data_IF_559995180539
#
_entry.id   IF_559995180539
#
_cell.length_a   1.000
_cell.length_b   1.000
_cell.length_c   1.000
_cell.angle_alpha   90.00
_cell.angle_beta   90.00
_cell.angle_gamma   90.00
#
_symmetry.space_group_name_H-M   'P 1'
#
loop_
_entity.id
_entity.type
_entity.pdbx_description
1 polymer ?
#
# COMPACT_ATOMS: atom_id res chain seq x y z
N UNK A 1 1.73 9.65 15.85
CA UNK A 1 1.46 8.44 14.38
C UNK A 1 2.09 7.09 15.29
N UNK A 2 3.47 6.87 15.15
CA UNK A 2 3.77 5.95 15.85
C UNK A 2 3.14 5.05 16.82
N UNK A 3 2.14 5.36 17.79
CA UNK A 3 1.57 4.36 18.26
C UNK A 3 0.69 4.01 17.36
N UNK A 4 0.05 4.52 16.78
CA UNK A 4 -1.12 4.05 16.13
C UNK A 4 -0.82 3.05 15.73
N UNK A 5 0.20 3.08 14.40
CA UNK A 5 1.30 2.11 13.86
C UNK A 5 1.66 0.73 14.22
N UNK A 6 1.89 1.04 15.68
CA UNK A 6 2.57 -0.01 16.89
C UNK A 6 1.31 -0.96 16.94
N UNK A 7 -0.02 -0.03 17.41
CA UNK A 7 -1.16 -1.14 17.14
C UNK A 7 -1.85 -2.04 16.27
N UNK A 8 -1.75 -1.49 14.97
CA UNK A 8 -1.97 -1.98 14.11
C UNK A 8 -0.98 -3.54 13.44
N UNK A 9 0.39 -3.02 13.84
CA UNK A 9 1.07 -4.26 13.50
C UNK A 9 1.03 -5.42 14.81
N UNK A 10 0.80 -4.93 15.75
CA UNK A 10 0.76 -5.78 16.80
C UNK A 10 -0.76 -6.61 16.52
N UNK A 11 -1.84 -6.11 16.13
CA UNK A 11 -3.06 -6.66 15.81
C UNK A 11 -3.13 -7.57 14.40
N UNK A 12 -2.12 -7.68 13.54
CA UNK A 12 -2.12 -7.74 12.65
C UNK A 12 -1.09 -9.48 12.37
N UNK A 13 -0.10 -9.28 13.39
CA UNK A 13 0.69 -10.25 13.62
C UNK A 13 0.17 -11.63 14.52
N UNK A 14 -0.66 -10.66 15.62
CA UNK A 14 -1.61 -11.70 16.15
C UNK A 14 -3.22 -12.31 16.08
N UNK A 15 -3.22 -11.61 14.50
CA UNK A 15 -4.39 -12.17 13.85
C UNK A 15 -6.09 -11.25 14.67
N UNK A 16 -5.68 -10.65 15.35
CA UNK A 16 -6.36 -9.41 15.76
C UNK A 16 -6.83 -8.73 14.86
N UNK A 17 -8.61 -8.51 14.40
CA UNK A 17 -9.01 -7.42 13.98
C UNK A 17 -8.49 -6.07 14.07
N UNK A 18 -7.78 -5.43 12.98
CA UNK A 18 -7.09 -3.90 13.45
C UNK A 18 -8.49 -2.94 13.40
N UNK A 19 -8.13 -1.85 14.62
CA UNK A 19 -8.72 -0.80 14.30
C UNK A 19 -9.05 0.03 13.19
N UNK A 20 -7.72 0.46 12.68
CA UNK A 20 -7.25 0.98 11.27
C UNK A 20 -6.73 0.29 10.16
N UNK A 21 -7.36 0.24 9.20
CA UNK A 21 -7.38 -0.66 7.94
C UNK A 21 -5.72 -0.27 7.29
N UNK A 22 -5.44 -1.60 7.19
CA UNK A 22 -4.05 -1.59 6.58
C UNK A 22 -3.96 -2.34 4.98
N UNK A 23 -5.00 -2.14 4.46
CA UNK A 23 -4.83 -2.21 3.01
C UNK A 23 -4.17 -1.77 1.93
N UNK A 24 -3.99 -0.06 2.41
CA UNK A 24 -3.31 1.05 1.75
C UNK A 24 -1.54 1.10 2.54
N UNK A 25 -1.57 0.20 3.05
CA UNK A 25 0.03 0.28 3.66
C UNK A 25 0.31 -1.55 3.08
N UNK A 26 -0.06 -1.77 2.06
CA UNK A 26 1.15 -3.30 1.48
C UNK A 26 2.37 -2.54 1.43
N UNK A 27 3.26 -3.17 1.25
CA UNK A 27 4.64 -2.93 0.74
C UNK A 27 4.60 -3.65 -0.58
N UNK A 28 3.62 -4.17 -1.40
CA UNK A 28 3.42 -4.58 -3.18
C UNK A 28 3.69 -3.40 -3.86
N UNK A 29 3.24 -1.97 -3.95
CA UNK A 29 3.33 -1.01 -4.32
C UNK A 29 4.87 -0.45 -4.56
N UNK A 30 5.89 -1.27 -3.62
CA UNK A 30 7.37 -0.90 -3.77
C UNK A 30 8.04 -2.18 -4.77
N UNK A 31 7.10 -2.87 -5.22
CA UNK A 31 7.26 -3.91 -6.07
C UNK A 31 7.65 -3.57 -7.34
N UNK A 32 8.90 -3.86 -7.77
CA UNK A 32 9.66 -3.15 -8.91
C UNK A 32 8.42 -4.08 -9.65
N UNK A 33 7.40 -3.14 -10.84
CA UNK A 33 6.62 -3.59 -11.46
C UNK A 33 7.84 -3.31 -12.97
N UNK A 34 7.49 -4.65 -13.53
CA UNK A 34 7.75 -4.42 -15.12
C UNK A 34 7.10 -2.90 -15.34
N UNK A 35 8.47 -1.94 -16.17
CA UNK A 35 7.57 -0.96 -16.28
C UNK A 35 7.16 -0.70 -17.82
N UNK A 36 5.47 -1.08 -18.03
CA UNK A 36 4.78 -0.71 -18.52
C UNK A 36 4.88 0.52 -19.17
N UNK A 37 6.00 0.75 -20.57
CA UNK A 37 6.17 2.32 -20.91
C UNK A 37 4.80 2.34 -21.25
N UNK A 38 4.24 3.50 -20.59
CA UNK A 38 2.76 4.54 -20.81
C UNK A 38 3.47 4.99 -22.20
N UNK A 39 2.84 4.56 -23.00
CA UNK A 39 3.09 5.52 -24.58
C UNK A 39 2.18 6.80 -24.04
N UNK A 40 2.51 7.96 -23.91
CA UNK A 40 2.06 9.36 -24.06
C UNK A 40 0.96 8.82 -24.80
N UNK A 41 -0.44 9.64 -24.13
CA UNK A 41 -1.54 9.55 -24.98
C UNK A 41 -1.42 10.80 -25.95
N UNK A 42 -1.35 10.48 -27.51
CA UNK A 42 -1.51 11.14 -28.72
C UNK A 42 -2.56 12.65 -28.23
N UNK A 43 -2.26 13.25 -27.94
CA UNK A 43 -3.18 14.93 -27.96
C UNK A 43 -3.94 15.24 -29.42
N UNK A 44 -5.57 15.21 -29.34
CA UNK A 44 -5.51 15.71 -30.68
C UNK A 44 -5.69 17.08 -31.14
N UNK A 45 -5.54 17.14 -32.46
CA UNK A 45 -5.10 18.04 -33.36
C UNK A 45 -6.05 19.66 -33.02
#
# INVERSE_FOLDING_TARGET
>A
MACGSGQLLSDLVSGTRPAIRADDLSVDRYRKQPRTHHLPRPLPA
#
